data_IF_650732548371
#
_entry.id   IF_650732548371
#
_cell.length_a   1.000
_cell.length_b   1.000
_cell.length_c   1.000
_cell.angle_alpha   90.00
_cell.angle_beta   90.00
_cell.angle_gamma   90.00
#
_symmetry.space_group_name_H-M   'P 1'
#
loop_
_entity.id
_entity.type
_entity.pdbx_description
1 polymer ?
#
# COMPACT_ATOMS: atom_id res chain seq x y z
N UNK A 1 10.46 -5.40 -1.41
CA UNK A 1 10.63 -4.25 -1.04
C UNK A 1 9.27 -3.97 -0.77
N UNK A 2 8.91 -3.18 0.82
CA UNK A 2 7.73 -2.84 0.86
C UNK A 2 7.59 -1.64 0.75
N UNK A 3 6.23 -1.54 -0.54
CA UNK A 3 5.42 -0.42 -0.82
C UNK A 3 5.60 0.74 0.50
N UNK A 4 5.55 1.86 0.26
CA UNK A 4 6.00 3.11 0.99
C UNK A 4 4.39 3.53 0.73
N UNK A 5 3.53 3.86 1.49
CA UNK A 5 2.02 3.77 1.27
C UNK A 5 1.86 5.15 0.53
N UNK A 6 1.53 4.98 -0.58
CA UNK A 6 1.32 6.16 -1.35
C UNK A 6 -0.16 7.10 -0.80
N UNK A 7 0.10 7.72 -0.41
CA UNK A 7 0.14 9.00 0.29
C UNK A 7 0.83 9.80 1.45
N UNK A 8 1.64 9.29 1.74
CA UNK A 8 2.71 10.24 2.80
C UNK A 8 3.42 11.24 2.28
N UNK A 9 4.00 11.37 1.26
CA UNK A 9 5.41 12.92 0.90
C UNK A 9 4.31 14.35 0.86
N UNK A 10 5.09 14.66 2.08
CA UNK A 10 4.51 16.60 2.13
C UNK A 10 4.58 16.90 1.00
N UNK A 11 4.41 18.47 0.64
CA UNK A 11 4.85 19.09 -0.71
C UNK A 11 6.02 19.47 -0.93
N UNK A 12 6.68 20.03 0.42
CA UNK A 12 7.96 20.64 0.31
C UNK A 12 8.88 18.89 -0.19
N UNK A 13 8.90 17.74 0.33
CA UNK A 13 9.51 16.50 -0.01
C UNK A 13 9.32 16.26 -1.18
N UNK A 14 8.27 16.79 -2.28
CA UNK A 14 8.29 16.65 -3.56
C UNK A 14 8.99 17.51 -4.49
N UNK A 15 8.99 18.97 -3.89
CA UNK A 15 9.62 20.04 -4.63
C UNK A 15 11.25 19.54 -4.29
N UNK A 16 11.57 19.20 -3.46
CA UNK A 16 13.56 19.05 -3.03
C UNK A 16 13.50 17.89 -4.08
N UNK A 17 12.76 16.63 -4.25
CA UNK A 17 13.21 15.38 -5.02
C UNK A 17 12.94 15.31 -6.63
N UNK A 18 11.76 17.48 -6.93
CA UNK A 18 11.98 17.47 -8.57
C UNK A 18 13.30 17.96 -8.39
N UNK A 19 13.75 19.15 -7.56
CA UNK A 19 14.83 20.02 -7.45
C UNK A 19 16.03 19.24 -7.92
N UNK A 20 16.60 18.11 -7.05
CA UNK A 20 17.58 17.12 -7.52
C UNK A 20 17.63 16.56 -8.87
N UNK A 21 16.61 16.89 -9.54
CA UNK A 21 16.40 16.00 -11.24
C UNK A 21 16.82 17.09 -12.04
N UNK A 22 15.97 18.45 -11.75
CA UNK A 22 15.69 19.81 -12.48
C UNK A 22 17.07 20.62 -12.25
N UNK A 23 17.74 20.84 -11.23
CA UNK A 23 18.67 21.89 -11.29
C UNK A 23 20.05 20.93 -10.81
N UNK A 24 19.86 20.18 -10.22
CA UNK A 24 21.33 19.37 -9.81
C UNK A 24 21.59 18.00 -10.86
N UNK A 25 20.90 18.32 -11.88
CA UNK A 25 20.91 16.66 -12.54
C UNK A 25 20.73 15.47 -12.91
N UNK A 26 20.53 15.25 -11.19
CA UNK A 26 20.49 13.91 -11.13
C UNK A 26 19.99 12.57 -12.13
N UNK A 27 20.36 11.39 -12.36
CA UNK A 27 19.34 10.82 -13.34
C UNK A 27 18.26 10.13 -12.06
N UNK A 28 17.12 9.57 -12.91
CA UNK A 28 16.03 9.49 -11.66
C UNK A 28 16.57 7.89 -11.09
N UNK A 29 16.79 7.46 -11.52
CA UNK A 29 17.99 5.85 -10.89
C UNK A 29 18.66 6.38 -9.40
N UNK A 30 19.37 7.34 -9.63
CA UNK A 30 19.99 7.69 -8.63
C UNK A 30 19.46 9.01 -7.39
N UNK A 31 18.72 9.35 -7.73
CA UNK A 31 18.06 9.91 -7.24
C UNK A 31 17.18 9.34 -6.28
N UNK A 32 16.50 8.32 -7.07
CA UNK A 32 15.78 7.48 -6.74
C UNK A 32 15.77 6.10 -5.51
N UNK A 33 17.55 6.21 -5.50
CA UNK A 33 18.17 5.12 -4.53
C UNK A 33 18.71 6.72 -3.52
N UNK A 34 19.09 7.61 -3.36
CA UNK A 34 19.30 8.65 -2.70
C UNK A 34 18.21 8.75 -1.45
N UNK A 35 16.76 9.24 -2.01
CA UNK A 35 15.72 9.29 -1.92
C UNK A 35 14.70 8.12 -0.76
N UNK A 36 15.36 6.82 -1.60
CA UNK A 36 14.46 5.55 -1.28
C UNK A 36 13.19 5.62 -2.02
N UNK A 37 13.19 5.66 -3.46
CA UNK A 37 11.93 5.81 -4.17
C UNK A 37 12.09 5.15 -5.13
N UNK A 38 11.04 4.61 -6.29
CA UNK A 38 10.94 4.33 -6.95
C UNK A 38 11.26 5.39 -8.01
N UNK A 39 12.18 5.03 -9.14
CA UNK A 39 12.21 6.31 -9.81
C UNK A 39 11.25 6.39 -10.91
N UNK A 40 9.99 5.96 -11.11
CA UNK A 40 9.10 5.97 -11.72
C UNK A 40 7.85 7.30 -10.78
N UNK A 41 8.26 7.03 -9.74
CA UNK A 41 7.59 8.01 -8.70
C UNK A 41 7.72 9.50 -9.10
N UNK A 42 9.70 9.36 -9.35
CA UNK A 42 10.39 10.97 -9.42
C UNK A 42 10.03 11.74 -10.97
N UNK A 43 9.90 10.22 -11.76
CA UNK A 43 9.14 10.26 -13.22
C UNK A 43 7.78 10.99 -12.83
N UNK A 44 7.01 10.58 -12.31
CA UNK A 44 6.20 11.19 -11.88
C UNK A 44 5.93 12.90 -11.58
N UNK A 45 6.14 12.69 -10.50
CA UNK A 45 6.81 14.17 -10.08
C UNK A 45 7.71 15.30 -10.79
N UNK A 46 8.31 15.08 -11.71
CA UNK A 46 8.93 15.91 -12.93
C UNK A 46 7.76 15.91 -13.79
N UNK A 47 7.21 15.41 -14.35
CA UNK A 47 6.12 15.17 -15.18
C UNK A 47 5.10 16.53 -14.94
N UNK A 48 4.41 16.29 -13.62
CA UNK A 48 3.54 16.76 -13.02
C UNK A 48 4.51 18.42 -12.67
N UNK A 49 5.24 18.82 -12.02
CA UNK A 49 6.25 19.71 -12.20
C UNK A 49 6.15 20.48 -13.77
N UNK A 50 6.86 20.06 -14.33
CA UNK A 50 6.63 20.66 -15.73
C UNK A 50 5.29 20.86 -16.22
N UNK A 51 4.31 19.79 -15.81
CA UNK A 51 2.98 20.64 -15.95
C UNK A 51 2.44 21.56 -15.21
N UNK A 52 2.85 22.28 -14.41
CA UNK A 52 2.33 23.15 -13.30
C UNK A 52 1.56 22.46 -11.97
N UNK A 53 1.28 21.10 -12.16
CA UNK A 53 0.64 20.54 -11.01
C UNK A 53 1.18 19.66 -10.26
N UNK A 54 2.65 19.61 -9.87
CA UNK A 54 2.95 19.45 -8.43
C UNK A 54 2.30 19.59 -7.40
N UNK A 55 1.80 20.75 -6.70
CA UNK A 55 0.88 21.20 -5.87
C UNK A 55 -0.32 20.35 -6.09
N UNK A 56 -0.64 19.85 -7.02
CA UNK A 56 -1.96 19.02 -7.00
C UNK A 56 -2.07 17.64 -6.66
N UNK A 57 -0.76 16.63 -6.57
CA UNK A 57 -0.60 15.57 -6.26
C UNK A 57 -1.10 15.87 -4.84
N UNK A 58 -1.54 14.69 -4.62
CA UNK A 58 -2.29 14.10 -3.04
C UNK A 58 -3.37 14.90 -2.47
N UNK A 59 -3.55 16.17 -3.14
CA UNK A 59 -4.47 16.60 -2.54
C UNK A 59 -5.88 16.36 -2.52
N UNK A 60 -6.19 15.71 -3.07
CA UNK A 60 -7.53 14.47 -3.08
C UNK A 60 -7.14 13.29 -2.34
N UNK A 61 -6.08 13.14 -1.65
CA UNK A 61 -5.63 12.26 -0.57
C UNK A 61 -5.92 13.65 0.90
N UNK A 62 -7.37 12.88 1.12
CA UNK A 62 -7.88 13.39 2.33
C UNK A 62 -7.23 12.47 3.37
N UNK A 63 -6.54 12.60 4.35
CA UNK A 63 -6.35 11.66 5.13
C UNK A 63 -7.32 10.63 5.70
N UNK A 64 -7.36 10.11 5.57
CA UNK A 64 -8.52 8.81 6.44
C UNK A 64 -9.02 9.29 7.48
N UNK A 65 -10.44 9.71 7.63
CA UNK A 65 -10.62 10.37 9.55
C UNK A 65 -10.37 9.15 9.71
N UNK A 66 -10.62 9.56 11.22
CA UNK A 66 -10.34 8.42 12.28
C UNK A 66 -11.28 7.43 12.29
N UNK A 67 -12.55 7.59 11.86
CA UNK A 67 -13.62 6.78 11.75
C UNK A 67 -13.20 5.78 10.59
N UNK A 68 -12.84 6.82 9.20
CA UNK A 68 -12.54 5.56 8.06
C UNK A 68 -11.36 4.85 8.62
N UNK A 69 -10.58 5.16 9.29
CA UNK A 69 -9.50 3.94 9.67
C UNK A 69 -9.67 3.18 10.73
N UNK A 70 -10.48 3.47 11.67
CA UNK A 70 -11.41 2.36 12.29
C UNK A 70 -11.70 1.24 11.86
N UNK A 71 -12.86 1.59 10.59
CA UNK A 71 -13.50 1.30 10.11
C UNK A 71 -12.51 -0.04 9.18
N UNK A 72 -11.25 0.76 8.59
CA UNK A 72 -10.75 -0.32 7.88
C UNK A 72 -10.07 -1.39 9.08
N UNK A 73 -9.66 -0.65 9.77
CA UNK A 73 -8.81 -1.69 10.89
C UNK A 73 -9.67 -2.89 11.42
N UNK A 74 -11.39 -2.51 11.90
CA UNK A 74 -12.37 -3.26 11.83
C UNK A 74 -12.70 -4.64 10.83
N UNK A 75 -12.42 -4.02 9.57
CA UNK A 75 -12.88 -5.32 7.84
C UNK A 75 -11.95 -5.90 8.37
N UNK A 76 -10.61 -5.35 8.48
CA UNK A 76 -9.40 -6.60 8.47
C UNK A 76 -9.71 -7.68 9.33
N UNK A 77 -9.76 -6.90 10.71
CA UNK A 77 -9.73 -8.10 11.43
C UNK A 77 -11.35 -9.01 11.66
N UNK A 78 -12.13 -8.68 11.00
CA UNK A 78 -13.60 -9.55 11.05
C UNK A 78 -13.17 -10.16 9.26
N UNK A 79 -12.27 -9.83 8.66
CA UNK A 79 -11.68 -10.79 7.63
C UNK A 79 -11.38 -11.97 8.27
N UNK A 80 -9.90 -11.51 8.67
CA UNK A 80 -9.25 -12.67 9.43
C UNK A 80 -9.92 -13.25 9.96
N UNK A 81 -10.79 -13.25 11.20
CA UNK A 81 -11.56 -13.89 12.04
C UNK A 81 -12.65 -14.74 11.59
N UNK A 82 -13.08 -14.45 10.33
CA UNK A 82 -14.07 -15.36 9.68
C UNK A 82 -13.26 -16.64 8.89
N UNK A 83 -11.91 -16.00 8.07
CA UNK A 83 -10.99 -16.84 7.54
C UNK A 83 -11.07 -17.96 8.44
N UNK A 84 -10.54 -17.46 9.91
CA UNK A 84 -9.83 -18.75 10.90
C UNK A 84 -11.25 -19.31 11.05
N UNK A 85 -12.01 -18.91 11.59
CA UNK A 85 -13.84 -19.72 11.94
C UNK A 85 -13.93 -21.05 10.67
N UNK A 86 -13.58 -20.21 9.19
CA UNK A 86 -14.08 -20.96 8.00
C UNK A 86 -13.62 -22.35 8.77
N UNK A 87 -11.89 -21.76 8.31
CA UNK A 87 -10.31 -22.79 8.57
C UNK A 87 -10.64 -24.13 9.52
N UNK A 88 -11.27 -23.64 10.95
CA UNK A 88 -11.72 -24.09 12.06
C UNK A 88 -12.74 -25.41 11.76
N UNK A 89 -13.76 -24.52 10.75
CA UNK A 89 -15.26 -25.20 10.44
C UNK A 89 -14.37 -26.44 9.23
N UNK A 90 -13.96 -26.22 8.26
CA UNK A 90 -13.80 -27.23 7.29
C UNK A 90 -12.70 -28.58 8.21
N UNK A 91 -12.12 -27.80 8.88
CA UNK A 91 -11.12 -28.68 10.14
C UNK A 91 -11.79 -29.84 10.33
N UNK A 92 -12.70 -29.34 11.33
CA UNK A 92 -14.08 -30.26 12.52
C UNK A 92 -15.08 -30.94 11.41
N UNK A 93 -15.36 -30.68 10.36
CA UNK A 93 -16.03 -31.20 9.11
C UNK A 93 -15.58 -32.67 8.68
N UNK A 94 -13.87 -32.58 7.84
CA UNK A 94 -12.63 -33.44 7.75
C UNK A 94 -12.56 -34.39 8.87
N UNK A 95 -12.87 -33.77 10.30
CA UNK A 95 -12.40 -35.08 11.24
C UNK A 95 -13.71 -35.90 11.84
N UNK A 96 -15.12 -35.49 11.55
CA UNK A 96 -15.88 -35.89 11.60
C UNK A 96 -16.60 -36.46 10.60
N UNK A 97 -16.14 -36.60 9.45
CA UNK A 97 -16.06 -37.35 7.90
C UNK A 97 -15.14 -38.88 8.07
N UNK A 98 -13.67 -38.41 8.84
CA UNK A 98 -13.07 -39.68 9.46
C UNK A 98 -13.68 -40.21 10.24
N UNK A 99 -13.95 -39.55 11.50
CA UNK A 99 -14.73 -40.58 12.35
C UNK A 99 -15.97 -41.31 12.46
N UNK A 100 -16.56 -41.80 10.82
CA UNK A 100 -17.46 -42.50 10.99
C UNK A 100 -16.70 -43.76 10.45
N UNK A 101 -17.69 -44.89 11.27
CA UNK A 101 -16.82 -46.01 11.04
C UNK A 101 -17.22 -46.92 9.67
N UNK A 102 -17.01 -47.06 8.70
CA UNK A 102 -17.68 -47.75 7.49
C UNK A 102 -17.51 -46.57 6.03
N UNK A 103 -16.30 -46.91 5.34
CA UNK A 103 -16.41 -47.19 4.00
C UNK A 103 -14.40 -47.41 3.42
N UNK A 104 -13.94 -48.42 4.65
CA UNK A 104 -12.96 -48.78 3.64
C UNK A 104 -13.46 -50.54 3.04
N UNK A 105 -13.33 -50.03 1.79
CA UNK A 105 -12.78 -51.29 0.84
C UNK A 105 -11.91 -51.41 0.33
#
# INVERSE_FOLDING_TARGET
MKGVPQGRYTREFRQEAVKLITEEKLSFPEAGRRLTLAPSTLNYWVKAYKAGKLREIGKMHKPLTELEMELARTRKELAEVKMERDILKKAAAYFARESLPGTRQ
#
